data_IF_382010337094
#
_entry.id   IF_382010337094
#
_cell.length_a   1.000
_cell.length_b   1.000
_cell.length_c   1.000
_cell.angle_alpha   90.00
_cell.angle_beta   90.00
_cell.angle_gamma   90.00
#
_symmetry.space_group_name_H-M   'P 1'
#
loop_
_entity.id
_entity.type
_entity.pdbx_description
1 polymer ?
#
# COMPACT_ATOMS: atom_id res chain seq x y z
N UNK A 1 -10.66 8.51 -2.73
CA UNK A 1 -10.47 8.04 -1.57
C UNK A 1 -9.49 7.14 -1.58
N UNK A 2 -8.42 7.81 -0.91
CA UNK A 2 -6.45 7.55 -0.48
C UNK A 2 -6.72 5.43 -0.59
N UNK A 3 -5.68 4.87 -1.01
CA UNK A 3 -5.19 3.45 -0.91
C UNK A 3 -5.29 2.98 0.02
N UNK A 4 -5.51 1.76 0.85
CA UNK A 4 -5.68 1.24 2.17
C UNK A 4 -4.65 -0.06 2.01
N UNK A 5 -4.19 -0.22 3.28
CA UNK A 5 -3.22 -1.01 3.72
C UNK A 5 -3.62 -1.39 4.91
N UNK A 6 -4.06 -2.76 5.33
CA UNK A 6 -4.81 -3.32 5.92
C UNK A 6 -3.62 -4.30 6.57
N UNK A 7 -3.53 -3.78 8.31
CA UNK A 7 -2.50 -4.82 9.09
C UNK A 7 -3.10 -6.09 9.31
N UNK A 8 -2.53 -7.31 9.00
CA UNK A 8 -3.37 -8.52 9.29
C UNK A 8 -2.23 -9.41 10.39
N UNK A 9 -2.57 -10.14 10.85
CA UNK A 9 -1.31 -11.03 11.43
C UNK A 9 -2.32 -11.99 12.85
N UNK A 10 -1.52 -13.21 13.23
CA UNK A 10 -1.82 -13.80 14.57
C UNK A 10 -1.99 -12.85 15.77
N UNK A 11 -2.65 -13.02 16.80
CA UNK A 11 -2.21 -12.69 18.36
C UNK A 11 -0.66 -12.80 18.36
N UNK A 12 -0.96 -11.30 19.26
CA UNK A 12 0.80 -10.94 19.87
C UNK A 12 1.70 -10.98 18.82
N UNK A 13 1.66 -10.89 17.48
CA UNK A 13 2.36 -10.40 16.86
C UNK A 13 3.45 -9.25 16.61
N UNK A 14 2.29 -8.26 17.31
CA UNK A 14 2.70 -7.13 17.60
C UNK A 14 2.20 -5.80 16.72
N UNK A 15 0.79 -6.37 15.77
CA UNK A 15 0.01 -5.24 15.07
C UNK A 15 -0.78 -4.09 15.75
N UNK A 16 -0.91 -3.83 16.67
CA UNK A 16 -1.67 -3.30 17.31
C UNK A 16 -0.19 -1.91 17.97
N UNK A 17 1.07 -2.56 18.17
CA UNK A 17 1.98 -2.14 18.64
C UNK A 17 2.49 -0.82 17.04
N UNK A 18 2.19 -2.07 16.55
CA UNK A 18 2.54 -1.12 14.82
C UNK A 18 2.27 -0.46 14.13
N UNK A 19 0.86 -0.67 14.49
CA UNK A 19 -0.77 0.69 14.14
C UNK A 19 -0.47 1.88 14.78
N UNK A 20 -0.06 1.80 16.90
CA UNK A 20 0.21 2.60 17.43
C UNK A 20 1.04 3.85 16.61
N UNK A 21 2.14 3.26 16.73
CA UNK A 21 3.57 3.66 16.01
C UNK A 21 3.33 4.55 15.22
N UNK A 22 2.74 4.00 14.17
CA UNK A 22 2.34 4.71 12.42
C UNK A 22 1.52 5.49 12.59
N UNK A 23 0.13 5.55 14.04
CA UNK A 23 -0.58 6.71 14.19
C UNK A 23 0.26 8.15 14.69
N UNK A 24 0.93 7.57 15.67
CA UNK A 24 1.63 8.28 16.78
C UNK A 24 2.57 9.39 16.25
N UNK A 25 3.14 8.71 15.31
CA UNK A 25 3.86 9.52 13.78
C UNK A 25 3.13 10.78 13.29
N UNK A 26 1.98 10.65 13.37
CA UNK A 26 1.51 11.65 12.12
C UNK A 26 0.83 12.72 12.90
N UNK A 27 1.08 13.82 13.67
CA UNK A 27 0.64 14.76 14.42
C UNK A 27 0.26 15.56 13.54
N UNK A 28 0.84 15.70 11.85
CA UNK A 28 0.64 16.59 10.95
C UNK A 28 -0.78 16.14 9.72
N UNK A 29 -0.93 14.74 9.95
CA UNK A 29 -2.08 14.00 8.92
C UNK A 29 -3.13 14.54 9.31
N UNK A 30 -3.47 15.23 10.76
CA UNK A 30 -5.12 16.18 11.15
C UNK A 30 -5.61 17.03 10.58
N UNK A 31 -4.39 17.67 10.04
CA UNK A 31 -4.84 19.13 8.97
C UNK A 31 -5.43 18.52 7.44
N UNK A 32 -5.57 17.31 6.96
CA UNK A 32 -5.66 17.02 5.83
C UNK A 32 -7.37 16.92 5.58
N UNK A 33 -7.66 18.25 4.64
CA UNK A 33 -8.91 18.22 4.08
C UNK A 33 -9.77 16.84 3.76
N UNK A 34 -10.97 16.70 4.36
CA UNK A 34 -11.53 15.19 3.68
C UNK A 34 -10.84 13.79 4.95
N UNK A 35 -10.48 14.07 5.44
CA UNK A 35 -9.71 13.00 6.14
C UNK A 35 -10.96 12.67 7.37
N UNK A 36 -11.62 11.60 7.16
CA UNK A 36 -12.30 11.08 8.28
C UNK A 36 -11.74 9.97 9.09
N UNK A 37 -11.34 10.05 10.56
CA UNK A 37 -10.88 9.64 11.09
C UNK A 37 -12.16 8.38 11.88
N UNK A 38 -11.89 7.18 11.14
CA UNK A 38 -12.64 6.25 11.40
C UNK A 38 -11.94 5.36 12.63
N UNK A 39 -12.79 4.72 13.71
CA UNK A 39 -11.85 3.88 14.43
C UNK A 39 -11.04 3.06 13.65
N UNK A 40 -9.74 2.37 14.42
CA UNK A 40 -8.71 1.75 13.68
C UNK A 40 -7.92 2.04 11.91
N UNK A 41 -8.69 3.22 12.15
CA UNK A 41 -7.38 4.02 10.60
C UNK A 41 -6.78 4.70 11.04
N UNK A 42 -5.23 4.82 10.65
CA UNK A 42 -4.27 6.21 10.50
C UNK A 42 -4.03 6.65 9.12
N UNK A 43 -3.94 7.82 9.01
CA UNK A 43 -3.76 8.08 7.96
C UNK A 43 -1.92 9.09 8.12
N UNK A 44 -1.54 8.21 6.93
CA UNK A 44 0.46 8.70 7.16
C UNK A 44 0.66 9.61 6.11
N UNK A 45 1.77 10.48 6.02
CA UNK A 45 2.44 11.11 5.32
C UNK A 45 2.99 10.25 4.43
N UNK A 46 3.51 10.28 3.08
CA UNK A 46 4.36 9.74 2.28
C UNK A 46 5.39 10.47 2.46
N UNK A 47 6.76 10.17 3.19
CA UNK A 47 8.34 10.75 2.93
C UNK A 47 8.31 11.02 1.65
N UNK A 48 8.57 12.11 1.36
CA UNK A 48 9.47 12.03 -0.20
C UNK A 48 10.03 13.70 -0.29
N UNK A 49 11.51 13.32 -0.27
CA UNK A 49 12.39 14.42 0.06
C UNK A 49 12.47 15.22 -1.41
N UNK A 50 11.98 14.90 -2.30
CA UNK A 50 11.89 15.67 -3.68
C UNK A 50 11.14 16.75 -3.39
N UNK A 51 9.99 16.46 -3.02
CA UNK A 51 9.04 17.29 -2.48
C UNK A 51 9.49 18.64 -1.33
N UNK A 52 9.94 18.39 -0.44
CA UNK A 52 10.86 19.52 -0.06
C UNK A 52 11.67 20.68 -0.58
N UNK A 53 12.33 19.74 -1.63
CA UNK A 53 13.28 20.29 -2.20
C UNK A 53 12.57 21.56 -3.54
N UNK A 54 11.75 20.87 -4.26
CA UNK A 54 10.97 21.56 -5.05
C UNK A 54 9.73 22.86 -4.36
N UNK A 55 9.17 22.62 -3.28
CA UNK A 55 8.86 23.77 -2.63
C UNK A 55 10.19 24.73 -2.05
N UNK A 56 11.48 24.71 -1.54
CA UNK A 56 12.23 25.31 -1.61
C UNK A 56 12.54 26.15 -2.81
N UNK A 57 12.76 25.69 -3.64
CA UNK A 57 13.13 25.97 -5.09
C UNK A 57 12.02 27.22 -5.64
N UNK A 58 10.82 26.74 -5.20
CA UNK A 58 9.87 27.79 -6.04
C UNK A 58 8.92 28.62 -4.51
N UNK A 59 9.93 28.75 -3.58
CA UNK A 59 9.41 29.55 -2.47
C UNK A 59 7.95 29.71 -1.90
N UNK A 60 7.58 28.52 -1.86
CA UNK A 60 6.14 27.91 -1.52
C UNK A 60 5.91 28.07 -0.01
N UNK A 61 4.48 28.57 0.02
CA UNK A 61 4.44 28.82 1.16
C UNK A 61 3.59 27.73 1.90
N UNK A 62 3.24 26.81 1.63
CA UNK A 62 2.49 25.67 2.06
C UNK A 62 3.45 24.19 1.32
N UNK A 63 3.41 23.08 1.93
CA UNK A 63 3.75 22.06 1.26
C UNK A 63 2.52 21.15 1.93
N UNK A 64 2.21 20.17 0.94
CA UNK A 64 1.12 19.35 1.20
C UNK A 64 1.63 17.90 0.71
N UNK A 65 1.84 16.86 1.78
CA UNK A 65 2.24 15.45 1.28
C UNK A 65 1.58 14.58 0.84
N UNK A 66 1.41 13.50 -0.10
CA UNK A 66 0.55 12.38 -0.32
C UNK A 66 0.34 11.81 0.69
N UNK A 67 -0.45 10.94 0.97
CA UNK A 67 -1.00 10.23 1.98
C UNK A 67 -1.43 8.72 1.63
N UNK A 68 -0.75 7.54 2.92
CA UNK A 68 -1.00 6.39 2.76
C UNK A 68 -2.71 5.99 4.15
N UNK A 69 -2.89 5.66 3.88
CA UNK A 69 -4.23 4.86 4.95
C UNK A 69 -3.42 3.26 5.31
N UNK A 70 -3.72 3.31 6.99
CA UNK A 70 -3.29 2.04 7.41
C UNK A 70 -4.74 2.10 8.35
N UNK A 71 -5.18 0.21 8.12
CA UNK A 71 -6.14 -0.20 8.72
C UNK A 71 -6.05 -0.86 9.46
N UNK A 72 -6.15 -1.14 10.90
CA UNK A 72 -5.79 -2.31 11.86
C UNK A 72 -7.08 -2.93 12.04
N UNK A 73 -6.95 -4.20 11.55
CA UNK A 73 -7.43 -5.58 11.43
C UNK A 73 -7.39 -6.71 12.53
N UNK A 74 -8.55 -6.79 13.02
CA UNK A 74 -8.31 -7.53 14.26
C UNK A 74 -7.79 -8.67 13.69
N UNK A 75 -7.01 -9.71 14.97
CA UNK A 75 -6.24 -10.55 14.67
C UNK A 75 -7.36 -11.72 14.55
N UNK A 76 -6.88 -12.92 13.44
CA UNK A 76 -7.40 -13.61 13.08
C UNK A 76 -7.72 -14.70 14.43
N UNK A 77 -8.83 -15.27 14.30
CA UNK A 77 -9.22 -16.67 14.97
C UNK A 77 -9.38 -17.55 14.54
N UNK A 78 -8.54 -18.86 14.53
CA UNK A 78 -8.85 -20.20 13.61
C UNK A 78 -9.77 -20.30 13.63
N UNK A 79 -10.48 -20.90 11.93
CA UNK A 79 -11.32 -21.11 11.58
C UNK A 79 -12.47 -19.98 11.03
N UNK A 80 -11.72 -19.05 11.17
CA UNK A 80 -13.02 -17.45 10.48
C UNK A 80 -13.19 -17.77 9.31
N UNK A 81 -13.01 -18.82 8.14
CA UNK A 81 -13.59 -19.04 7.19
C UNK A 81 -14.66 -20.07 6.88
N UNK A 82 -14.69 -20.51 8.14
CA UNK A 82 -16.19 -22.08 8.41
C UNK A 82 -17.49 -21.05 8.85
N UNK A 83 -17.51 -19.42 8.81
CA UNK A 83 -18.78 -18.71 8.64
C UNK A 83 -19.30 -18.47 10.53
N UNK A 84 -18.08 -18.37 11.51
CA UNK A 84 -18.94 -18.06 12.84
C UNK A 84 -18.19 -16.49 13.02
N UNK A 85 -19.27 -15.60 13.71
CA UNK A 85 -18.96 -14.59 13.75
C UNK A 85 -17.83 -13.84 13.52
N UNK A 86 -16.84 -13.43 14.37
CA UNK A 86 -15.80 -12.69 14.44
C UNK A 86 -14.69 -12.89 13.19
N UNK A 87 -14.39 -13.97 12.82
CA UNK A 87 -14.08 -14.77 11.35
C UNK A 87 -14.03 -13.86 9.95
N UNK A 88 -15.50 -13.65 10.10
CA UNK A 88 -16.37 -12.82 9.06
C UNK A 88 -16.30 -11.67 8.96
N UNK A 89 -16.30 -11.07 10.08
CA UNK A 89 -16.18 -9.68 10.34
C UNK A 89 -14.37 -9.85 9.81
N UNK A 90 -13.28 -10.27 10.32
CA UNK A 90 -11.81 -10.24 9.60
C UNK A 90 -12.16 -10.00 7.96
N UNK A 91 -12.56 -11.17 7.22
CA UNK A 91 -12.67 -11.49 5.91
C UNK A 91 -13.01 -9.99 5.08
N UNK A 92 -14.12 -9.57 5.47
CA UNK A 92 -14.65 -8.60 5.40
C UNK A 92 -14.01 -7.53 5.38
N UNK A 93 -12.90 -6.83 6.68
CA UNK A 93 -12.74 -5.91 6.26
C UNK A 93 -10.85 -5.97 5.90
N UNK A 94 -10.39 -7.17 5.35
CA UNK A 94 -9.21 -7.56 4.53
C UNK A 94 -10.16 -7.27 3.01
N UNK A 95 -11.33 -7.28 2.60
CA UNK A 95 -11.81 -7.01 1.40
C UNK A 95 -11.90 -5.66 1.06
N UNK A 96 -12.41 -4.85 2.14
CA UNK A 96 -12.00 -3.21 2.01
C UNK A 96 -10.49 -2.30 1.88
N UNK A 97 -9.61 -3.37 1.78
CA UNK A 97 -8.30 -2.49 1.88
C UNK A 97 -7.79 -3.50 0.44
N UNK A 98 -6.34 -2.42 -0.40
CA UNK A 98 -6.04 -2.32 -1.47
C UNK A 98 -4.86 -3.67 -1.01
N UNK A 99 -3.79 -3.59 0.00
CA UNK A 99 -2.92 -3.97 -0.15
C UNK A 99 -2.80 -4.87 1.79
N UNK A 100 -2.17 -5.92 2.05
CA UNK A 100 -2.11 -6.66 3.09
C UNK A 100 -0.59 -6.40 3.91
N UNK A 101 -0.88 -5.69 4.52
CA UNK A 101 0.95 -5.83 5.79
C UNK A 101 0.25 -7.12 6.43
N UNK A 102 1.06 -8.51 6.13
CA UNK A 102 1.22 -9.53 7.43
C UNK A 102 2.38 -9.16 8.47
N UNK A 103 1.77 -9.06 9.69
CA UNK A 103 2.94 -8.62 10.78
C UNK A 103 3.01 -10.08 11.20
N UNK A 104 4.47 -10.51 11.15
CA UNK A 104 4.63 -12.06 11.78
C UNK A 104 5.64 -12.03 12.70
N UNK A 105 5.64 -12.67 13.99
CA UNK A 105 6.78 -12.75 15.17
C UNK A 105 8.01 -13.92 14.30
N UNK A 106 8.96 -12.93 14.28
CA UNK A 106 10.55 -13.39 13.98
C UNK A 106 11.50 -13.37 15.49
N UNK A 107 10.63 -13.70 16.73
CA UNK A 107 11.36 -13.68 18.11
C UNK A 107 10.26 -14.64 19.31
N UNK A 108 11.37 -14.97 20.05
CA UNK A 108 10.90 -16.15 21.19
C UNK A 108 11.16 -15.48 22.82
N UNK A 109 9.43 -15.23 23.31
CA UNK A 109 9.50 -14.59 24.39
C UNK A 109 8.73 -15.58 25.08
N UNK A 110 8.81 -15.82 26.35
CA UNK A 110 8.19 -17.22 27.00
C UNK A 110 7.06 -16.15 27.67
N UNK A 111 6.90 -15.62 27.79
CA UNK A 111 5.53 -14.46 28.70
C UNK A 111 4.77 -14.47 27.26
N UNK A 112 4.68 -15.05 26.51
CA UNK A 112 3.85 -14.63 25.07
C UNK A 112 2.84 -16.03 24.61
N UNK A 113 1.75 -16.61 24.92
CA UNK A 113 1.23 -17.52 24.66
C UNK A 113 1.57 -17.40 22.72
N UNK A 114 1.53 -18.33 22.32
CA UNK A 114 2.19 -18.69 20.59
C UNK A 114 1.13 -19.73 20.50
N UNK A 115 0.22 -19.46 18.90
CA UNK A 115 -0.11 -20.41 18.22
C UNK A 115 1.25 -21.51 17.37
N UNK A 116 2.39 -21.06 17.01
CA UNK A 116 2.96 -21.67 16.58
C UNK A 116 4.67 -20.75 16.57
N UNK A 117 5.69 -21.54 16.55
CA UNK A 117 6.84 -20.69 16.44
C UNK A 117 7.62 -20.53 15.89
N UNK A 118 7.04 -20.89 14.06
CA UNK A 118 7.61 -20.76 13.15
C UNK A 118 6.87 -19.92 12.37
N UNK A 119 7.46 -18.74 11.91
CA UNK A 119 7.21 -17.32 10.86
C UNK A 119 6.27 -18.33 10.17
N UNK A 120 6.80 -18.97 9.28
CA UNK A 120 6.59 -19.69 7.85
C UNK A 120 4.65 -20.30 7.93
N UNK A 121 4.70 -20.57 9.46
CA UNK A 121 3.55 -21.67 9.86
C UNK A 121 2.19 -20.87 10.00
N UNK A 122 2.47 -19.16 10.99
CA UNK A 122 2.00 -18.22 10.98
C UNK A 122 1.32 -17.70 9.79
N UNK A 123 2.24 -18.05 8.48
CA UNK A 123 1.89 -17.10 7.51
C UNK A 123 0.96 -18.18 6.63
N UNK A 124 1.37 -19.64 7.16
CA UNK A 124 0.56 -20.37 6.28
C UNK A 124 -0.87 -20.27 6.72
N UNK A 125 -0.89 -20.10 8.06
CA UNK A 125 -2.30 -20.43 8.83
C UNK A 125 -3.39 -19.38 8.34
N UNK A 126 -3.01 -17.69 7.83
CA UNK A 126 -3.81 -16.57 7.57
C UNK A 126 -3.92 -16.93 5.67
N UNK A 127 -2.64 -17.27 5.40
CA UNK A 127 -2.98 -17.86 4.13
C UNK A 127 -4.08 -19.09 3.31
N UNK A 128 -4.11 -19.78 4.41
CA UNK A 128 -4.99 -20.41 4.15
C UNK A 128 -6.76 -20.19 3.97
N UNK A 129 -6.63 -19.04 5.50
CA UNK A 129 -8.23 -18.56 5.76
C UNK A 129 -8.71 -18.08 4.58
N UNK A 130 -7.76 -17.29 3.62
CA UNK A 130 -8.17 -16.32 2.96
C UNK A 130 -8.38 -17.26 1.85
N UNK A 131 -7.81 -17.87 1.45
CA UNK A 131 -7.64 -19.12 0.24
C UNK A 131 -9.26 -19.70 0.61
N UNK A 132 -9.04 -20.55 1.68
CA UNK A 132 -10.81 -21.32 2.19
C UNK A 132 -12.02 -20.02 1.46
N UNK A 133 -12.10 -18.49 1.94
CA UNK A 133 -12.59 -17.67 1.44
C UNK A 133 -12.87 -17.77 0.35
N UNK A 134 -11.64 -17.00 -0.47
CA UNK A 134 -11.77 -16.83 -2.26
C UNK A 134 -12.55 -18.27 -2.98
N UNK A 135 -12.13 -19.62 -2.49
CA UNK A 135 -12.28 -20.88 -3.17
C UNK A 135 -13.56 -20.47 -2.46
N UNK A 136 -14.36 -20.52 -1.45
CA UNK A 136 -15.92 -20.47 -1.32
C UNK A 136 -16.64 -19.58 -1.62
N UNK A 137 -16.10 -18.56 -2.06
CA UNK A 137 -16.54 -16.90 -3.19
C UNK A 137 -16.86 -17.42 -4.44
N UNK A 138 -15.44 -17.89 -4.85
CA UNK A 138 -15.50 -18.76 -6.23
C UNK A 138 -16.69 -19.38 -6.93
N UNK A 139 -16.88 -20.49 -5.85
CA UNK A 139 -17.96 -21.54 -6.05
C UNK A 139 -19.59 -20.77 -5.78
N UNK A 140 -19.98 -20.11 -5.31
CA UNK A 140 -21.14 -19.54 -5.17
C UNK A 140 -20.95 -18.92 -6.25
N UNK A 141 -20.15 -17.73 -6.94
CA UNK A 141 -20.33 -17.17 -8.09
C UNK A 141 -20.72 -18.39 -9.30
N UNK A 142 -20.04 -19.37 -8.90
CA UNK A 142 -19.99 -20.50 -10.25
C UNK A 142 -21.48 -20.98 -10.38
N UNK A 143 -22.41 -21.09 -9.02
CA UNK A 143 -23.51 -21.51 -8.95
C UNK A 143 -24.76 -20.34 -9.42
N UNK A 144 -24.17 -19.09 -9.64
CA UNK A 144 -25.15 -18.15 -9.85
C UNK A 144 -24.94 -18.01 -11.40
N UNK A 145 -24.16 -18.87 -12.11
CA UNK A 145 -23.76 -18.38 -13.50
C UNK A 145 -24.60 -18.32 -14.83
N UNK A 146 -25.74 -18.03 -14.41
CA UNK A 146 -27.08 -18.07 -15.15
C UNK A 146 -26.99 -16.65 -16.10
N UNK A 147 -26.08 -15.58 -15.53
CA UNK A 147 -25.69 -14.58 -16.14
C UNK A 147 -24.72 -13.84 -17.20
N UNK A 148 -25.08 -13.69 -18.14
CA UNK A 148 -24.16 -14.29 -19.29
C UNK A 148 -22.56 -13.26 -19.34
N UNK A 149 -22.92 -12.09 -18.85
CA UNK A 149 -21.64 -11.18 -18.24
C UNK A 149 -20.02 -12.60 -17.67
N UNK A 150 -20.73 -13.55 -17.02
CA UNK A 150 -19.64 -14.44 -16.24
C UNK A 150 -19.07 -15.35 -17.07
N UNK A 151 -19.95 -15.48 -18.64
CA UNK A 151 -19.39 -16.59 -19.28
C UNK A 151 -17.75 -16.85 -19.52
N UNK A 152 -17.38 -15.61 -20.26
CA UNK A 152 -16.37 -14.80 -20.59
C UNK A 152 -15.36 -15.54 -19.49
N UNK A 153 -15.98 -15.40 -18.13
CA UNK A 153 -14.88 -15.57 -17.47
C UNK A 153 -14.61 -17.44 -16.73
N UNK A 154 -15.59 -17.51 -17.29
CA UNK A 154 -15.85 -19.30 -16.33
C UNK A 154 -14.61 -20.38 -16.53
N UNK A 155 -13.73 -20.29 -17.32
CA UNK A 155 -12.28 -20.35 -17.60
C UNK A 155 -10.88 -19.83 -17.36
N UNK A 156 -11.16 -18.93 -16.57
CA UNK A 156 -10.02 -18.13 -16.07
C UNK A 156 -10.41 -18.29 -14.19
N UNK A 157 -12.09 -18.43 -13.97
CA UNK A 157 -12.07 -18.97 -12.57
C UNK A 157 -11.95 -20.66 -12.14
N UNK A 158 -12.43 -21.24 -13.21
CA UNK A 158 -11.18 -22.27 -13.42
C UNK A 158 -10.02 -22.51 -12.80
N UNK A 159 -9.08 -21.64 -13.48
CA UNK A 159 -7.91 -21.54 -13.37
C UNK A 159 -7.68 -20.94 -12.09
N UNK A 160 -8.24 -20.02 -11.33
CA UNK A 160 -7.95 -19.76 -9.96
C UNK A 160 -8.55 -20.87 -9.05
N UNK A 161 -9.57 -21.46 -9.45
CA UNK A 161 -9.99 -22.09 -8.47
C UNK A 161 -8.76 -23.68 -8.32
N UNK A 162 -8.32 -23.76 -9.46
CA UNK A 162 -7.22 -24.80 -9.45
C UNK A 162 -6.09 -24.27 -8.85
N UNK A 163 -5.60 -23.19 -8.80
CA UNK A 163 -4.33 -22.52 -8.24
C UNK A 163 -4.73 -22.57 -6.69
N UNK A 164 -6.01 -22.06 -6.14
CA UNK A 164 -5.99 -21.67 -4.86
C UNK A 164 -6.22 -23.09 -4.19
N UNK A 165 -6.45 -24.19 -5.08
CA UNK A 165 -6.50 -25.38 -3.99
C UNK A 165 -5.49 -26.37 -4.37
N UNK A 166 -4.29 -25.90 -4.92
CA UNK A 166 -2.75 -26.22 -4.83
C UNK A 166 -2.04 -25.20 -3.36
N UNK A 167 -2.96 -24.53 -2.89
CA UNK A 167 -2.46 -23.72 -1.86
C UNK A 167 -1.85 -22.23 -2.03
N UNK A 168 -2.04 -22.02 -3.09
CA UNK A 168 -1.45 -20.76 -3.75
C UNK A 168 -2.01 -19.31 -3.83
N UNK A 169 -1.51 -18.34 -3.88
CA UNK A 169 -2.26 -16.95 -3.65
C UNK A 169 -1.91 -16.30 -4.82
N UNK A 170 -3.24 -15.74 -5.36
CA UNK A 170 -3.66 -15.22 -6.76
C UNK A 170 -2.57 -14.81 -7.73
N UNK A 171 -2.24 -13.27 -6.38
CA UNK A 171 -1.54 -12.55 -6.64
C UNK A 171 0.20 -13.01 -6.96
N UNK A 172 0.71 -14.52 -6.81
CA UNK A 172 1.75 -14.97 -7.61
C UNK A 172 0.86 -15.47 -9.28
N UNK A 173 -0.13 -15.50 -9.41
CA UNK A 173 -0.76 -16.06 -11.05
C UNK A 173 -0.38 -14.87 -12.09
N UNK A 174 0.11 -15.29 -13.33
CA UNK A 174 0.33 -14.76 -13.86
C UNK A 174 -0.69 -14.11 -14.84
N UNK A 175 -1.22 -13.02 -14.82
CA UNK A 175 -2.32 -12.37 -15.04
C UNK A 175 -2.47 -10.90 -16.22
N UNK A 176 -3.27 -11.17 -17.00
CA UNK A 176 -3.40 -9.89 -17.98
C UNK A 176 -4.00 -8.87 -17.00
N UNK A 177 -4.07 -7.13 -17.43
CA UNK A 177 -4.61 -6.20 -16.78
C UNK A 177 -5.76 -6.50 -17.22
N UNK A 178 -6.43 -7.03 -17.58
CA UNK A 178 -8.36 -7.10 -17.60
C UNK A 178 -8.52 -8.49 -16.92
N UNK A 179 -7.68 -9.31 -17.34
CA UNK A 179 -7.98 -10.40 -15.61
C UNK A 179 -8.18 -10.20 -14.50
N UNK A 180 -6.55 -9.49 -13.83
CA UNK A 180 -6.42 -8.67 -12.92
C UNK A 180 -7.48 -7.91 -12.14
N UNK A 181 -7.93 -6.78 -13.06
CA UNK A 181 -8.94 -5.74 -12.90
C UNK A 181 -10.13 -6.63 -13.06
N UNK A 182 -10.69 -7.75 -13.43
CA UNK A 182 -12.13 -8.32 -13.27
C UNK A 182 -12.21 -9.26 -11.99
N UNK A 183 -10.83 -9.70 -11.18
CA UNK A 183 -10.79 -10.14 -10.21
C UNK A 183 -10.50 -9.46 -9.28
N UNK A 184 -10.06 -8.25 -9.21
CA UNK A 184 -10.22 -6.92 -7.84
C UNK A 184 -11.52 -6.90 -7.95
N UNK A 185 -12.31 -6.62 -8.74
CA UNK A 185 -13.86 -6.27 -9.14
C UNK A 185 -14.50 -7.24 -8.18
N UNK A 186 -14.75 -8.76 -8.01
CA UNK A 186 -14.76 -9.29 -7.29
C UNK A 186 -14.58 -9.63 -5.80
N UNK A 187 -13.87 -8.89 -6.08
CA UNK A 187 -13.25 -8.52 -4.18
C UNK A 187 -12.30 -9.51 -3.73
N UNK A 188 -11.82 -10.66 -4.31
CA UNK A 188 -10.93 -11.29 -3.84
C UNK A 188 -10.14 -11.42 -3.21
N UNK A 189 -9.61 -12.12 -1.90
CA UNK A 189 -8.22 -11.47 -0.80
C UNK A 189 -7.35 -12.06 -1.39
N UNK A 190 -6.99 -12.94 -2.16
CA UNK A 190 -5.65 -13.92 -2.63
C UNK A 190 -5.11 -13.34 -3.36
N UNK A 191 -6.06 -12.01 -4.41
CA UNK A 191 -5.34 -10.97 -5.58
C UNK A 191 -4.60 -10.16 -4.93
N UNK A 192 -4.75 -9.63 -3.95
CA UNK A 192 -4.06 -8.38 -2.94
C UNK A 192 -2.72 -8.49 -2.66
N UNK A 193 -1.89 -7.64 -3.29
CA UNK A 193 -0.48 -7.48 -2.72
C UNK A 193 -0.34 -7.59 -1.87
N UNK A 194 0.53 -8.66 -1.05
CA UNK A 194 0.97 -8.64 0.11
C UNK A 194 2.76 -8.44 0.63
N UNK A 195 2.74 -7.97 1.76
CA UNK A 195 3.97 -7.80 2.41
C UNK A 195 3.96 -8.17 3.57
N UNK A 196 5.57 -9.00 3.75
CA UNK A 196 5.49 -9.36 5.07
C UNK A 196 6.55 -8.47 5.89
N UNK A 197 5.91 -7.77 7.04
CA UNK A 197 6.82 -7.36 8.61
C UNK A 197 7.19 -8.07 9.15
N UNK A 198 8.30 -8.50 9.44
CA UNK A 198 9.23 -9.81 10.42
C UNK A 198 9.25 -8.61 11.18
N UNK A 199 8.92 -9.14 12.50
CA UNK A 199 8.93 -8.07 13.70
C UNK A 199 10.00 -9.03 14.60
N UNK A 200 11.47 -8.62 14.60
CA UNK A 200 12.63 -9.15 15.54
C UNK A 200 12.67 -8.49 16.64
N UNK A 201 13.37 -9.10 17.59
CA UNK A 201 13.71 -8.50 18.99
C UNK A 201 15.15 -8.09 18.83
N UNK A 202 15.44 -7.25 19.21
CA UNK A 202 16.89 -6.31 19.62
C UNK A 202 17.62 -7.23 19.32
N UNK A 203 17.59 -7.88 20.95
CA UNK A 203 18.81 -9.18 21.37
C UNK A 203 18.59 -10.25 20.61
N UNK A 204 17.65 -10.27 19.48
CA UNK A 204 18.03 -12.22 18.85
C UNK A 204 18.35 -11.88 17.17
N UNK A 205 18.43 -10.55 16.96
CA UNK A 205 18.72 -10.10 15.12
C UNK A 205 19.92 -11.03 14.87
N UNK A 206 20.80 -12.71 15.40
CA UNK A 206 21.53 -13.21 15.16
C UNK A 206 21.06 -14.60 15.23
N UNK A 207 19.90 -14.89 15.71
CA UNK A 207 18.99 -16.11 15.32
C UNK A 207 19.49 -16.76 14.50
N UNK A 208 20.26 -17.57 13.74
CA UNK A 208 20.10 -18.18 12.77
C UNK A 208 18.63 -19.26 11.86
N UNK A 209 17.93 -19.80 12.92
CA UNK A 209 16.40 -20.12 12.95
C UNK A 209 16.06 -18.99 11.74
N UNK A 210 15.22 -17.93 12.96
CA UNK A 210 14.98 -16.73 11.98
C UNK A 210 15.16 -15.91 11.06
N UNK A 211 16.24 -15.87 11.12
CA UNK A 211 17.35 -15.19 9.61
C UNK A 211 17.09 -16.23 8.36
N UNK A 212 17.37 -17.77 8.73
CA UNK A 212 17.01 -18.61 7.71
C UNK A 212 15.42 -18.70 6.91
N UNK A 213 14.74 -18.57 7.72
CA UNK A 213 13.12 -18.87 7.96
C UNK A 213 12.64 -17.04 6.97
N UNK A 214 13.41 -16.41 7.36
CA UNK A 214 12.88 -14.88 6.59
C UNK A 214 14.20 -14.54 5.20
N UNK A 215 15.11 -15.62 5.05
CA UNK A 215 15.94 -15.86 3.79
C UNK A 215 15.06 -16.39 2.84
N UNK A 216 14.14 -17.81 3.34
CA UNK A 216 12.74 -18.02 2.75
C UNK A 216 12.07 -17.10 1.93
N UNK A 217 11.22 -16.49 2.78
CA UNK A 217 10.55 -15.60 2.78
C UNK A 217 10.63 -14.35 1.82
N UNK A 218 11.71 -14.04 1.99
CA UNK A 218 12.13 -12.88 0.82
C UNK A 218 12.61 -13.55 -0.48
N UNK A 219 12.40 -14.86 -1.00
CA UNK A 219 12.69 -15.38 -2.15
C UNK A 219 11.01 -15.11 -2.62
N UNK A 220 9.96 -14.69 -1.98
CA UNK A 220 8.40 -15.22 -2.09
C UNK A 220 7.46 -13.87 -2.01
N UNK A 221 8.10 -12.59 -1.06
CA UNK A 221 7.74 -12.42 -0.72
C UNK A 221 8.26 -10.69 -0.44
N UNK A 222 8.04 -9.56 -0.69
CA UNK A 222 8.27 -8.82 -0.20
C UNK A 222 8.54 -8.33 1.54
N UNK A 223 9.98 -8.30 2.14
CA UNK A 223 9.96 -8.65 3.14
C UNK A 223 10.49 -7.11 3.91
N UNK A 224 9.72 -6.63 4.71
CA UNK A 224 10.04 -5.68 5.74
C UNK A 224 10.72 -6.07 7.12
N UNK A 225 11.67 -5.84 7.75
CA UNK A 225 12.44 -6.10 8.94
C UNK A 225 12.17 -4.81 9.82
N UNK A 226 11.91 -5.19 10.68
CA UNK A 226 11.27 -4.24 11.78
C UNK A 226 11.56 -5.13 13.34
N UNK A 227 11.52 -3.92 14.22
CA UNK A 227 12.04 -4.17 16.01
C UNK A 227 11.28 -3.13 16.40
N UNK A 228 9.95 -4.06 17.00
CA UNK A 228 8.86 -3.36 17.86
C UNK A 228 8.93 -2.62 19.46
N UNK A 229 9.79 -3.33 19.85
CA UNK A 229 9.98 -3.86 20.90
C UNK A 229 11.37 -3.48 21.68
N UNK A 230 11.86 -1.67 22.09
CA UNK A 230 13.22 -1.56 22.21
C UNK A 230 13.15 -1.34 23.86
N UNK A 231 14.38 -1.91 24.55
CA UNK A 231 14.46 -1.31 25.66
C UNK A 231 14.52 0.00 25.78
N UNK A 232 13.89 0.62 27.22
CA UNK A 232 13.54 2.12 27.92
C UNK A 232 15.33 2.77 27.92
N UNK A 233 16.09 1.67 28.24
CA UNK A 233 17.50 2.35 28.50
C UNK A 233 18.63 2.82 27.15
N UNK A 234 17.36 2.91 26.32
CA UNK A 234 18.41 3.21 24.77
C UNK A 234 17.57 4.49 24.10
N UNK A 235 16.63 5.10 25.03
CA UNK A 235 15.95 6.11 24.22
C UNK A 235 16.26 6.83 22.97
N UNK A 236 17.37 7.52 23.01
CA UNK A 236 18.07 8.23 21.72
C UNK A 236 18.14 7.41 20.47
N UNK A 237 18.72 6.25 20.86
CA UNK A 237 19.00 5.56 19.32
C UNK A 237 17.15 4.50 18.99
N UNK A 238 16.61 5.00 20.03
CA UNK A 238 15.04 4.57 19.63
C UNK A 238 14.59 5.56 18.77
N UNK A 239 14.78 6.43 19.13
CA UNK A 239 14.00 7.10 18.29
C UNK A 239 14.31 7.31 16.73
N UNK A 240 15.61 7.05 16.74
CA UNK A 240 15.89 7.25 15.29
C UNK A 240 16.08 5.73 14.19
N UNK A 241 16.39 4.89 15.11
CA UNK A 241 16.28 3.07 14.40
C UNK A 241 14.56 3.49 14.59
N UNK A 242 13.44 3.70 15.17
CA UNK A 242 12.04 3.90 14.87
C UNK A 242 11.54 4.31 13.72
N UNK A 243 12.60 5.68 13.54
CA UNK A 243 11.69 6.85 12.40
C UNK A 243 12.03 6.21 11.21
N UNK A 244 13.40 5.92 11.19
CA UNK A 244 13.85 4.51 10.23
C UNK A 244 13.07 3.40 9.44
N UNK A 245 12.61 2.66 10.38
CA UNK A 245 11.89 1.40 10.23
C UNK A 245 10.04 1.60 9.53
N UNK A 246 9.81 2.89 10.39
CA UNK A 246 8.51 3.65 9.84
C UNK A 246 8.99 3.99 8.33
N UNK A 247 9.60 5.17 8.02
CA UNK A 247 9.94 5.61 6.89
C UNK A 247 9.59 3.98 5.89
N UNK A 248 10.33 3.36 6.20
CA UNK A 248 10.60 2.07 5.50
C UNK A 248 9.88 1.46 5.07
N UNK A 249 8.61 1.42 6.32
CA UNK A 249 7.22 0.43 5.84
C UNK A 249 6.46 1.33 4.90
N UNK A 250 6.45 2.94 5.17
CA UNK A 250 5.47 3.69 4.27
C UNK A 250 5.82 3.49 3.35
N UNK A 251 7.16 3.76 2.77
CA UNK A 251 7.72 3.89 1.66
C UNK A 251 7.24 2.16 0.30
N UNK A 252 7.39 0.88 0.81
CA UNK A 252 7.40 -0.27 0.41
C UNK A 252 5.81 -0.52 0.66
N UNK A 253 4.87 0.39 1.21
CA UNK A 253 3.93 0.11 1.30
C UNK A 253 3.39 0.89 -0.15
N UNK A 254 3.88 1.95 -0.36
CA UNK A 254 3.74 2.55 -1.66
C UNK A 254 4.28 2.13 -2.82
N UNK A 255 5.05 1.05 -2.55
CA UNK A 255 5.66 0.61 -3.77
C UNK A 255 4.82 -0.77 -3.92
N UNK A 256 4.43 -1.29 -2.93
CA UNK A 256 3.68 -2.50 -2.80
C UNK A 256 2.12 -2.14 -3.46
N UNK A 257 1.28 -0.98 -3.33
CA UNK A 257 0.09 -0.65 -4.04
C UNK A 257 0.49 -0.11 -5.50
N UNK A 258 1.85 -0.27 -6.06
CA UNK A 258 2.33 0.04 -7.14
C UNK A 258 1.71 1.56 -7.96
N UNK A 259 2.18 2.50 -6.86
CA UNK A 259 2.16 3.80 -6.89
C UNK A 259 3.24 4.67 -7.17
N UNK A 260 2.79 5.93 -8.65
CA UNK A 260 3.94 7.15 -8.72
C UNK A 260 3.68 8.20 -7.98
N UNK A 261 4.15 8.65 -7.97
CA UNK A 261 4.24 10.50 -7.15
C UNK A 261 4.46 11.19 -8.63
N UNK A 262 3.21 12.64 -8.52
CA UNK A 262 3.44 13.48 -9.35
C UNK A 262 3.16 14.64 -8.57
N UNK A 263 3.73 16.16 -8.82
CA UNK A 263 3.79 16.94 -8.32
C UNK A 263 3.08 18.37 -9.06
N UNK A 264 2.58 18.94 -8.17
CA UNK A 264 2.11 19.91 -8.16
C UNK A 264 3.11 21.37 -7.63
N UNK A 265 3.52 22.17 -8.51
CA UNK A 265 4.65 23.22 -7.74
C UNK A 265 3.85 24.90 -8.19
N UNK A 266 4.57 25.62 -7.30
CA UNK A 266 3.81 26.95 -7.36
C UNK A 266 3.74 27.33 -6.04
N UNK A 267 4.13 29.21 -6.05
CA UNK A 267 4.21 30.20 -4.74
C UNK A 267 3.18 29.46 -3.43
N UNK A 268 1.60 29.39 -3.75
CA UNK A 268 1.01 29.22 -3.13
C UNK A 268 0.92 28.09 -2.57
N UNK A 269 1.52 27.24 -2.87
CA UNK A 269 1.83 25.54 -2.47
C UNK A 269 2.46 24.56 -3.67
N UNK A 270 3.10 24.01 -3.29
CA UNK A 270 3.42 22.62 -3.27
C UNK A 270 2.90 21.18 -3.17
N UNK A 271 2.54 20.29 -3.75
CA UNK A 271 1.63 19.06 -3.44
C UNK A 271 2.36 17.79 -4.13
N UNK A 272 2.61 16.83 -3.30
CA UNK A 272 2.70 15.74 -3.87
C UNK A 272 1.25 14.68 -4.30
N UNK A 273 1.04 14.23 -5.61
CA UNK A 273 -0.11 13.15 -5.35
C UNK A 273 -0.02 11.74 -5.75
N UNK A 274 -0.11 11.06 -5.32
CA UNK A 274 -0.34 9.67 -5.40
C UNK A 274 -1.64 9.23 -6.58
N UNK A 275 -0.83 8.79 -7.41
CA UNK A 275 -1.49 7.98 -8.74
C UNK A 275 -1.27 6.36 -8.71
N UNK A 276 -2.07 5.67 -9.61
CA UNK A 276 -1.28 4.20 -9.87
C UNK A 276 -0.61 4.19 -11.02
N UNK A 277 0.72 3.40 -11.17
CA UNK A 277 1.58 3.55 -12.09
C UNK A 277 0.76 3.42 -13.38
N UNK A 278 1.20 3.86 -14.47
CA UNK A 278 0.09 4.13 -15.75
C UNK A 278 -1.16 4.71 -15.74
N UNK A 279 -1.10 5.47 -14.71
CA UNK A 279 -2.00 6.70 -14.92
C UNK A 279 -2.18 7.99 -15.86
N UNK A 280 -3.00 8.29 -16.90
CA UNK A 280 -3.04 9.17 -17.81
C UNK A 280 -2.86 10.38 -16.84
N UNK A 281 -3.00 11.57 -17.90
CA UNK A 281 -2.90 12.84 -17.34
C UNK A 281 -4.36 12.56 -17.11
N UNK A 282 -5.33 13.19 -18.47
CA UNK A 282 -7.07 12.87 -17.83
C UNK A 282 -6.93 12.53 -16.58
N UNK A 283 -7.00 11.33 -16.27
CA UNK A 283 -7.22 10.43 -14.75
C UNK A 283 -6.90 11.35 -13.78
N UNK A 284 -5.62 11.35 -13.58
CA UNK A 284 -4.78 12.34 -12.53
C UNK A 284 -5.09 13.68 -12.74
N UNK A 285 -5.82 13.91 -13.38
CA UNK A 285 -6.73 16.03 -13.51
C UNK A 285 -7.84 15.58 -12.46
N UNK A 286 -8.05 13.95 -13.04
CA UNK A 286 -9.71 13.52 -11.88
C UNK A 286 -8.96 13.54 -10.41
N UNK A 287 -8.15 13.33 -9.88
CA UNK A 287 -7.38 13.65 -8.43
C UNK A 287 -7.40 14.51 -8.16
N UNK A 288 -7.03 15.38 -8.88
CA UNK A 288 -7.50 17.32 -8.67
C UNK A 288 -8.31 17.70 -8.43
N UNK A 289 -9.16 18.06 -9.56
CA UNK A 289 -10.76 18.00 -9.29
C UNK A 289 -11.45 17.46 -10.50
N UNK A 290 -12.68 17.17 -10.00
CA UNK A 290 -13.33 16.60 -11.13
C UNK A 290 -13.48 17.94 -12.54
N UNK A 291 -13.43 19.13 -11.61
CA UNK A 291 -13.93 20.41 -12.58
C UNK A 291 -12.82 20.33 -14.06
N UNK A 292 -11.36 20.49 -13.53
CA UNK A 292 -9.93 20.02 -13.97
C UNK A 292 -10.14 18.65 -14.68
N UNK A 293 -10.54 17.80 -14.60
CA UNK A 293 -11.00 16.75 -15.75
C UNK A 293 -12.10 16.94 -16.75
N UNK A 294 -13.26 17.69 -16.58
CA UNK A 294 -14.33 17.86 -17.58
C UNK A 294 -14.01 18.82 -18.93
N UNK A 295 -13.00 19.85 -17.93
CA UNK A 295 -12.18 21.03 -18.92
C UNK A 295 -11.10 20.75 -19.50
N UNK A 296 -10.30 19.54 -19.13
CA UNK A 296 -8.78 19.07 -20.02
C UNK A 296 -8.70 19.65 -21.31
N UNK A 297 -7.80 20.50 -21.20
CA UNK A 297 -7.12 20.30 -22.36
C UNK A 297 -6.11 19.93 -22.82
N UNK A 298 -4.63 20.42 -21.83
CA UNK A 298 -3.54 19.69 -22.44
C UNK A 298 -2.75 19.70 -20.83
N UNK A 299 -1.75 19.35 -20.73
CA UNK A 299 -0.75 19.15 -19.41
C UNK A 299 0.62 19.89 -19.83
N UNK A 300 1.33 20.45 -19.02
CA UNK A 300 2.32 20.94 -19.03
C UNK A 300 3.28 20.19 -18.48
N UNK A 301 4.55 19.52 -18.49
CA UNK A 301 4.85 18.54 -18.11
C UNK A 301 6.83 18.68 -17.91
N UNK A 302 7.22 18.86 -16.47
CA UNK A 302 8.20 18.99 -16.55
C UNK A 302 8.90 17.68 -15.61
N UNK A 303 10.52 17.46 -16.48
CA UNK A 303 10.88 16.24 -15.50
C UNK A 303 11.68 16.80 -14.29
N UNK A 304 11.35 15.70 -12.60
CA UNK A 304 12.08 16.40 -11.84
C UNK A 304 13.76 16.59 -11.65
N UNK A 305 14.53 16.35 -12.21
CA UNK A 305 15.53 16.47 -12.92
C UNK A 305 16.24 17.62 -13.76
N UNK A 306 15.56 17.89 -14.96
CA UNK A 306 15.15 19.02 -14.83
C UNK A 306 14.96 19.98 -14.37
N UNK A 307 14.15 20.36 -13.56
CA UNK A 307 13.53 20.94 -12.66
C UNK A 307 14.75 21.34 -11.54
N UNK A 308 15.46 20.62 -11.41
CA UNK A 308 16.28 20.61 -10.26
C UNK A 308 17.72 21.20 -11.55
N UNK A 309 17.77 21.13 -12.22
CA UNK A 309 19.33 21.43 -13.30
C UNK A 309 18.83 23.24 -13.04
N UNK A 310 17.72 23.43 -13.71
CA UNK A 310 17.44 24.78 -14.23
C UNK A 310 16.64 25.49 -12.95
N UNK A 311 16.12 25.10 -11.91
CA UNK A 311 16.08 25.39 -10.53
C UNK A 311 14.83 26.86 -10.78
N UNK A 312 14.28 27.25 -12.11
CA UNK A 312 12.98 28.08 -12.04
C UNK A 312 12.60 27.81 -13.24
N UNK A 313 11.04 27.91 -13.76
CA UNK A 313 10.35 27.26 -15.06
C UNK A 313 10.82 28.58 -16.31
N UNK A 314 11.36 29.92 -15.74
CA UNK A 314 11.74 30.82 -16.74
C UNK A 314 13.51 30.05 -17.43
N UNK A 315 13.85 29.53 -16.68
CA UNK A 315 15.21 29.27 -17.40
C UNK A 315 14.63 27.80 -17.75
N UNK A 316 13.89 26.64 -17.52
CA UNK A 316 13.22 25.30 -18.29
C UNK A 316 12.94 25.73 -19.33
N UNK A 317 11.89 26.80 -19.28
CA UNK A 317 11.74 27.41 -21.35
C UNK A 317 12.50 27.48 -22.09
N UNK A 318 13.24 28.34 -21.39
CA UNK A 318 14.37 28.25 -22.29
C UNK A 318 15.68 27.54 -22.86
N UNK A 319 15.39 26.30 -22.09
CA UNK A 319 16.08 25.32 -22.62
C UNK A 319 15.21 23.99 -23.18
N UNK A 320 13.94 24.46 -23.37
CA UNK A 320 12.95 23.81 -24.34
C UNK A 320 12.47 22.68 -23.21
N UNK A 321 12.85 22.39 -22.05
CA UNK A 321 12.48 21.39 -21.33
C UNK A 321 11.06 21.01 -20.77
N UNK A 322 10.14 22.09 -21.19
CA UNK A 322 8.24 22.08 -21.12
C UNK A 322 8.04 21.04 -22.08
N UNK A 323 7.25 20.32 -21.89
CA UNK A 323 6.85 19.19 -22.50
C UNK A 323 5.79 19.65 -22.66
N UNK A 324 4.59 19.85 -23.43
CA UNK A 324 2.93 20.04 -23.58
C UNK A 324 2.55 18.51 -24.40
N UNK A 325 1.72 17.94 -23.08
CA UNK A 325 1.39 16.57 -23.21
C UNK A 325 -0.49 16.95 -23.55
N UNK A 326 -0.95 15.33 -24.62
CA UNK A 326 -1.90 15.54 -24.15
C UNK A 326 -3.11 14.19 -23.16
N UNK A 327 -4.41 14.53 -23.40
CA UNK A 327 -4.99 13.56 -22.60
C UNK A 327 -4.61 12.04 -21.62
N UNK A 328 -4.00 11.05 -23.51
CA UNK A 328 -3.42 9.73 -23.42
C UNK A 328 -1.92 9.91 -22.50
N UNK A 329 -1.27 10.74 -22.27
CA UNK A 329 0.23 10.79 -21.85
C UNK A 329 -0.11 10.24 -20.42
N UNK A 330 1.25 8.75 -20.05
CA UNK A 330 1.18 8.22 -18.61
C UNK A 330 1.95 9.06 -17.98
N UNK A 331 1.22 9.48 -16.88
CA UNK A 331 2.13 10.03 -16.10
C UNK A 331 3.11 9.26 -15.19
N UNK A 332 4.87 9.79 -15.42
CA UNK A 332 5.69 9.32 -14.91
C UNK A 332 6.01 9.57 -13.08
N UNK A 333 6.70 8.69 -12.74
CA UNK A 333 7.23 9.39 -11.18
C UNK A 333 8.35 10.26 -11.35
N UNK A 334 7.50 11.46 -10.25
CA UNK A 334 8.18 12.39 -10.53
C UNK A 334 8.33 13.84 -11.60
N UNK A 335 7.38 13.45 -12.38
CA UNK A 335 6.67 14.45 -13.13
C UNK A 335 5.88 16.00 -12.03
N UNK A 336 6.94 16.79 -12.65
CA UNK A 336 5.86 17.97 -12.02
C UNK A 336 5.37 18.78 -13.49
N UNK A 337 3.61 18.66 -12.94
CA UNK A 337 2.28 18.97 -14.00
C UNK A 337 1.53 20.28 -13.96
N UNK A 338 1.50 21.15 -14.60
CA UNK A 338 0.71 21.95 -14.83
C UNK A 338 -0.41 21.53 -15.68
N UNK A 339 -2.03 21.87 -15.66
CA UNK A 339 -3.24 21.12 -16.13
C UNK A 339 -3.47 22.39 -16.45
N UNK A 340 -3.68 22.43 -17.86
CA UNK A 340 -4.65 23.61 -18.54
C UNK A 340 -5.76 23.10 -19.04
N UNK A 341 -6.73 23.96 -18.53
CA UNK A 341 -8.07 23.46 -18.64
C UNK A 341 -8.99 24.92 -18.65
N UNK A 342 -10.06 24.48 -19.44
CA UNK A 342 -11.12 25.55 -19.35
C UNK A 342 -12.31 25.32 -18.18
N UNK A 343 -12.71 26.16 -17.81
CA UNK A 343 -14.08 26.42 -16.44
C UNK A 343 -14.91 26.22 -17.27
#
# INVERSE_FOLDING_TARGET
>A
MGLKCGIIGLPNVGKSTLFNILTNSNVDALNYPFCTIKPNTSVVTVPDDRLFYLAKLAKSKKIIQSIVTFVDIAGLIKGASKGEGLGNQFLHNISEVDAILHVVRCFNDKNIINLSFDPIEDINIINNEIIQFDINLINKLKNNILNKNFYKWKYLLKICLNYLKKGKLLNFLSLNLKEKKFLQNLKLLTIKPMMIIANLSINKIKNKFFLEKINILIKKYLVCKICLKIPQKEKKLIFFKKNINLKKIIILSFKLLNLHTFYTVGIKETKSWSILKGTTALNAAKKIHSDIQKGFIRVKVIHFKDYIIYKNETQIKLAGKIRIEGKKYVILDGDIIHFLFKV
#
